data_IF_075481639525
#
_entry.id   IF_075481639525
#
_cell.length_a   1.000
_cell.length_b   1.000
_cell.length_c   1.000
_cell.angle_alpha   90.00
_cell.angle_beta   90.00
_cell.angle_gamma   90.00
#
_symmetry.space_group_name_H-M   'P 1'
#
loop_
_entity.id
_entity.type
_entity.pdbx_description
1 polymer ?
#
# COMPACT_ATOMS: atom_id res chain seq x y z
N UNK A 1 -7.35 -31.06 80.85
CA UNK A 1 -7.56 -29.57 80.55
C UNK A 1 -6.32 -29.24 79.49
N UNK A 2 -5.36 -29.31 80.27
CA UNK A 2 -4.08 -29.18 79.43
C UNK A 2 -3.54 -29.63 78.17
N UNK A 3 -4.30 -30.58 78.10
CA UNK A 3 -3.94 -31.63 76.54
C UNK A 3 -5.01 -31.02 75.42
N UNK A 4 -6.30 -30.97 76.10
CA UNK A 4 -7.18 -30.09 74.78
C UNK A 4 -6.54 -29.22 74.45
N UNK A 5 -6.00 -28.03 75.71
CA UNK A 5 -5.68 -26.67 74.64
C UNK A 5 -4.65 -26.86 73.82
N UNK A 6 -3.64 -27.80 74.35
CA UNK A 6 -2.17 -27.67 73.23
C UNK A 6 -2.51 -28.40 72.37
N UNK A 7 -3.41 -29.66 72.05
CA UNK A 7 -3.52 -30.43 70.67
C UNK A 7 -4.57 -28.76 69.96
N UNK A 8 -5.64 -28.40 70.41
CA UNK A 8 -5.59 -27.30 69.89
C UNK A 8 -5.45 -26.26 69.19
N UNK A 9 -4.16 -26.00 69.88
CA UNK A 9 -3.44 -24.62 70.11
C UNK A 9 -2.45 -25.13 68.15
N UNK A 10 -1.77 -26.26 68.68
CA UNK A 10 -1.31 -27.40 67.54
C UNK A 10 -2.39 -27.52 66.10
N UNK A 11 -3.44 -27.17 66.22
CA UNK A 11 -4.19 -27.42 65.30
C UNK A 11 -4.71 -26.06 64.16
N UNK A 12 -4.82 -24.94 65.02
CA UNK A 12 -4.73 -23.53 64.87
C UNK A 12 -3.46 -23.15 64.20
N UNK A 13 -2.57 -23.36 64.78
CA UNK A 13 -1.13 -23.08 64.02
C UNK A 13 -1.14 -23.90 62.69
N UNK A 14 -1.06 -24.96 63.21
CA UNK A 14 -1.36 -26.00 61.27
C UNK A 14 -2.55 -25.56 60.58
N UNK A 15 -3.67 -24.95 60.69
CA UNK A 15 -4.63 -23.96 59.90
C UNK A 15 -4.17 -22.99 59.50
N UNK A 16 -3.13 -22.02 60.71
CA UNK A 16 -2.92 -20.78 60.07
C UNK A 16 -1.77 -21.19 59.06
N UNK A 17 -0.95 -21.77 58.62
CA UNK A 17 0.21 -21.79 58.12
C UNK A 17 -0.32 -22.43 56.98
N UNK A 18 -1.25 -23.50 56.43
CA UNK A 18 -1.91 -24.11 55.70
C UNK A 18 -2.54 -22.92 55.00
N UNK A 19 -3.27 -21.51 55.40
CA UNK A 19 -3.84 -20.86 54.80
C UNK A 19 -2.63 -19.30 54.27
N UNK A 20 -1.83 -19.72 55.70
CA UNK A 20 -0.28 -18.43 54.77
C UNK A 20 0.09 -19.29 53.65
N UNK A 21 0.45 -20.28 53.51
CA UNK A 21 0.74 -21.20 52.20
C UNK A 21 -0.23 -20.88 51.02
N UNK A 22 -1.67 -21.36 51.25
CA UNK A 22 -2.51 -21.12 50.48
C UNK A 22 -2.23 -19.26 49.39
N UNK A 23 -2.57 -18.34 50.51
CA UNK A 23 -1.87 -17.20 50.25
C UNK A 23 -0.84 -16.69 49.21
N UNK A 24 -0.28 -17.62 49.68
CA UNK A 24 1.28 -17.32 49.58
C UNK A 24 1.33 -17.84 47.99
N UNK A 25 0.95 -18.87 47.55
CA UNK A 25 0.08 -19.67 46.06
C UNK A 25 -0.18 -18.58 45.53
N UNK A 26 -1.17 -17.84 45.90
CA UNK A 26 -2.27 -17.24 45.01
C UNK A 26 -1.36 -15.63 44.99
N UNK A 27 -0.47 -15.20 45.38
CA UNK A 27 0.05 -14.45 45.46
C UNK A 27 0.99 -14.05 44.17
N UNK A 28 1.66 -15.71 44.48
CA UNK A 28 2.75 -16.01 43.16
C UNK A 28 1.75 -16.42 41.74
N UNK A 29 0.77 -17.13 42.23
CA UNK A 29 0.28 -17.02 40.90
C UNK A 29 -0.63 -15.58 40.16
N UNK A 30 -0.50 -14.34 40.73
CA UNK A 30 -0.86 -13.54 40.44
C UNK A 30 -0.08 -12.59 39.76
N UNK A 31 0.86 -12.68 40.74
CA UNK A 31 2.50 -12.05 40.19
C UNK A 31 2.97 -12.98 38.86
N UNK A 32 2.47 -13.80 38.55
CA UNK A 32 3.06 -14.62 37.04
C UNK A 32 1.79 -14.05 36.08
N UNK A 33 1.03 -13.97 36.18
CA UNK A 33 -0.33 -13.59 35.98
C UNK A 33 -0.38 -12.45 35.23
N UNK A 34 0.18 -11.49 36.05
CA UNK A 34 0.18 -10.04 36.14
C UNK A 34 0.88 -9.45 34.85
N UNK A 35 2.62 -10.64 35.14
CA UNK A 35 3.64 -9.81 34.19
C UNK A 35 3.92 -11.44 33.15
N UNK A 36 3.64 -12.05 33.22
CA UNK A 36 3.65 -13.06 32.19
C UNK A 36 2.73 -12.68 30.51
N UNK A 37 2.82 -13.65 29.64
CA UNK A 37 2.56 -12.96 27.99
C UNK A 37 0.99 -12.71 28.11
N UNK A 38 -0.10 -13.60 29.69
CA UNK A 38 -1.29 -12.88 29.55
C UNK A 38 -1.75 -11.19 29.74
N UNK A 39 -0.85 -10.81 30.34
CA UNK A 39 -0.84 -9.40 30.59
C UNK A 39 -0.68 -8.71 29.21
N UNK A 40 -0.08 -9.05 28.23
CA UNK A 40 0.01 -8.38 27.10
C UNK A 40 -0.94 -9.04 25.84
N UNK A 41 -1.65 -10.63 26.01
CA UNK A 41 -2.78 -10.40 25.51
C UNK A 41 -3.92 -9.69 26.05
N UNK A 42 -4.09 -9.30 26.88
CA UNK A 42 -5.09 -8.69 27.39
C UNK A 42 -4.62 -7.58 26.97
N UNK A 43 -3.71 -6.71 27.27
CA UNK A 43 -3.91 -5.59 26.43
C UNK A 43 -3.87 -5.47 25.00
N UNK A 44 -3.60 -6.49 23.96
CA UNK A 44 -4.19 -6.94 22.82
C UNK A 44 -5.57 -6.79 22.50
N UNK A 45 -6.09 -7.46 23.66
CA UNK A 45 -7.74 -7.72 23.67
C UNK A 45 -8.73 -6.25 23.79
N UNK A 46 -8.14 -5.30 25.11
CA UNK A 46 -8.34 -4.03 24.87
C UNK A 46 -8.19 -2.65 24.47
N UNK A 47 -7.59 -3.21 23.13
CA UNK A 47 -7.12 -2.43 22.06
C UNK A 47 -7.63 -2.18 20.77
N UNK A 48 -7.80 -1.67 19.95
CA UNK A 48 -7.82 -1.28 18.90
C UNK A 48 -6.82 0.13 18.25
N UNK A 49 -6.57 -0.86 16.81
CA UNK A 49 -5.42 -0.13 16.30
C UNK A 49 -5.92 0.42 14.77
N UNK A 50 -6.01 1.54 14.18
CA UNK A 50 -6.51 2.19 12.72
C UNK A 50 -5.06 2.23 12.13
N UNK A 51 -4.54 1.63 11.35
CA UNK A 51 -3.31 2.05 10.23
C UNK A 51 -3.92 3.23 9.67
N UNK A 52 -3.33 4.62 9.48
CA UNK A 52 -3.83 5.70 8.81
C UNK A 52 -2.67 6.08 7.33
N UNK A 53 -1.57 5.43 7.58
CA UNK A 53 -0.16 5.48 6.61
C UNK A 53 0.52 4.26 6.55
N UNK A 54 0.94 4.09 5.50
CA UNK A 54 1.87 3.14 5.55
C UNK A 54 3.58 3.39 5.61
N UNK A 55 3.45 4.97 5.34
CA UNK A 55 4.62 5.34 4.79
C UNK A 55 5.66 5.12 4.06
N UNK A 56 5.30 4.85 2.96
CA UNK A 56 6.52 4.73 1.68
C UNK A 56 7.13 5.90 0.53
N UNK A 57 8.52 6.08 0.43
CA UNK A 57 9.46 6.15 -0.25
C UNK A 57 8.33 6.59 -1.65
N UNK A 58 9.20 7.87 -2.00
CA UNK A 58 8.50 8.76 -3.68
C UNK A 58 8.74 8.07 -4.64
N UNK A 59 8.19 7.83 -5.67
CA UNK A 59 8.99 7.47 -7.18
C UNK A 59 8.97 8.73 -7.85
N UNK A 60 10.07 9.31 -8.13
CA UNK A 60 10.36 10.02 -8.86
C UNK A 60 10.43 10.29 -10.34
N UNK A 61 10.54 11.17 -11.20
CA UNK A 61 10.68 10.75 -12.66
C UNK A 61 11.40 11.70 -12.87
N UNK A 62 12.38 11.58 -14.09
CA UNK A 62 13.73 12.29 -14.41
C UNK A 62 13.55 13.84 -14.15
N UNK A 63 13.38 14.35 -13.98
CA UNK A 63 13.14 16.12 -13.25
C UNK A 63 12.89 16.16 -12.04
N UNK A 64 12.80 15.00 -10.87
CA UNK A 64 12.78 14.66 -9.89
C UNK A 64 10.70 15.57 -9.12
N UNK A 65 10.14 15.58 -10.46
CA UNK A 65 8.58 15.38 -10.62
C UNK A 65 8.36 14.32 -9.60
N UNK A 66 7.09 14.14 -8.53
CA UNK A 66 6.64 12.95 -7.78
C UNK A 66 5.54 12.86 -8.63
N UNK A 67 5.93 11.37 -8.78
CA UNK A 67 5.00 10.18 -9.64
C UNK A 67 3.80 9.31 -8.67
N UNK A 68 4.21 9.28 -7.21
CA UNK A 68 3.56 9.18 -6.01
C UNK A 68 4.10 9.91 -5.55
N UNK A 69 3.03 9.94 -4.14
CA UNK A 69 2.45 10.90 -2.58
C UNK A 69 3.09 12.52 -3.45
N UNK A 70 2.19 12.75 -4.52
CA UNK A 70 2.29 14.29 -5.12
C UNK A 70 1.43 15.29 -4.59
N UNK A 71 0.09 14.33 -3.62
CA UNK A 71 -0.96 15.15 -3.09
C UNK A 71 -1.19 14.92 -1.55
N UNK A 72 -0.90 16.16 -0.82
CA UNK A 72 -1.47 15.73 0.41
C UNK A 72 -2.58 15.89 1.00
N UNK A 73 -3.43 15.33 1.28
CA UNK A 73 -4.54 14.79 1.76
C UNK A 73 -4.72 14.55 3.65
N UNK A 74 -6.04 15.23 4.11
CA UNK A 74 -6.29 14.99 5.02
C UNK A 74 -6.65 14.12 5.87
N UNK A 75 -6.57 12.69 6.39
CA UNK A 75 -7.36 12.09 6.98
C UNK A 75 -7.52 11.93 8.80
N UNK A 76 -8.67 11.38 8.67
CA UNK A 76 -8.95 11.67 10.28
C UNK A 76 -9.69 10.19 10.92
N UNK A 77 -9.35 9.60 11.61
CA UNK A 77 -9.46 8.67 12.37
C UNK A 77 -10.80 9.13 13.39
N UNK A 78 -11.90 8.84 13.56
CA UNK A 78 -12.86 9.54 13.51
C UNK A 78 -13.66 8.50 14.71
N UNK A 79 -13.48 9.02 15.93
CA UNK A 79 -14.29 7.89 17.47
C UNK A 79 -16.22 7.87 17.16
N UNK A 80 -16.68 7.22 17.79
CA UNK A 80 -18.15 7.20 17.46
C UNK A 80 -18.68 8.07 18.61
N UNK A 81 -18.15 9.10 18.93
CA UNK A 81 -18.86 10.40 19.73
C UNK A 81 -20.07 11.06 19.02
N UNK A 82 -21.20 12.11 20.03
CA UNK A 82 -21.76 12.79 19.28
C UNK A 82 -21.46 13.79 18.70
N UNK A 83 -20.54 14.27 19.05
CA UNK A 83 -19.76 15.51 18.84
C UNK A 83 -18.65 15.14 17.39
N UNK A 84 -18.27 13.73 17.11
CA UNK A 84 -18.24 13.63 15.78
C UNK A 84 -19.11 13.48 14.84
N UNK A 85 -20.28 13.25 15.30
CA UNK A 85 -21.35 12.75 14.39
C UNK A 85 -22.26 14.30 13.79
N UNK A 86 -21.95 15.03 14.66
CA UNK A 86 -22.69 16.54 14.43
C UNK A 86 -21.79 17.22 13.67
N UNK A 87 -20.30 16.63 13.49
CA UNK A 87 -19.86 17.69 12.89
C UNK A 87 -19.58 17.18 11.39
N UNK A 88 -19.58 15.61 11.06
CA UNK A 88 -20.03 15.16 9.80
C UNK A 88 -20.92 15.31 9.05
N UNK A 89 -22.18 15.95 9.61
CA UNK A 89 -23.62 16.29 8.96
C UNK A 89 -23.23 17.85 8.84
N UNK A 90 -22.56 18.88 9.62
CA UNK A 90 -21.98 20.12 9.79
C UNK A 90 -21.13 20.51 8.50
N UNK A 91 -20.19 19.53 8.33
CA UNK A 91 -18.72 19.93 7.58
C UNK A 91 -18.85 18.79 6.50
N UNK A 92 -19.38 18.02 5.81
CA UNK A 92 -19.41 16.72 5.13
C UNK A 92 -20.76 17.00 4.02
N UNK A 93 -20.62 16.91 3.00
CA UNK A 93 -22.48 16.17 2.84
C UNK A 93 -22.43 14.86 2.75
N UNK A 94 -24.07 15.14 2.88
CA UNK A 94 -25.37 14.60 4.03
C UNK A 94 -24.37 12.50 3.27
N UNK A 95 -24.74 12.45 1.58
CA UNK A 95 -24.37 10.83 1.72
C UNK A 95 -23.34 10.77 2.16
N UNK A 96 -22.00 11.15 2.23
CA UNK A 96 -20.59 10.75 3.37
C UNK A 96 -21.02 11.00 4.70
N UNK A 97 -21.80 11.66 5.18
CA UNK A 97 -21.72 11.92 6.62
C UNK A 97 -23.18 10.84 6.86
N UNK A 98 -23.44 10.06 6.27
CA UNK A 98 -24.71 9.00 6.59
C UNK A 98 -24.08 7.89 6.45
N UNK A 99 -22.69 7.58 5.62
CA UNK A 99 -22.57 6.20 5.31
C UNK A 99 -21.26 6.16 6.76
N UNK A 100 -20.53 7.67 6.63
CA UNK A 100 -19.48 7.64 7.93
C UNK A 100 -20.35 7.30 9.62
N UNK A 101 -21.54 7.75 9.23
CA UNK A 101 -22.33 7.70 11.27
C UNK A 101 -23.26 6.48 10.85
N UNK A 102 -23.21 5.72 10.02
CA UNK A 102 -23.74 4.21 9.57
C UNK A 102 -22.53 3.49 10.56
N UNK A 103 -21.31 3.59 9.76
CA UNK A 103 -19.77 3.35 10.50
C UNK A 103 -19.28 3.19 11.82
N UNK A 104 -19.80 4.46 12.35
CA UNK A 104 -19.54 4.42 13.50
C UNK A 104 -20.56 4.06 14.51
N UNK A 105 -21.71 3.45 13.95
CA UNK A 105 -22.60 2.78 15.25
C UNK A 105 -22.30 1.47 15.69
N UNK A 106 -21.03 0.57 14.84
CA UNK A 106 -20.15 -0.30 15.70
C UNK A 106 -19.26 -0.08 17.36
N UNK A 107 -19.12 1.39 16.93
CA UNK A 107 -18.86 1.60 18.53
C UNK A 107 -17.19 1.54 18.03
N UNK A 108 -16.63 1.22 16.73
CA UNK A 108 -15.33 1.37 16.18
C UNK A 108 -14.92 2.83 16.00
N UNK A 109 -13.60 3.12 15.74
CA UNK A 109 -13.34 4.21 14.74
C UNK A 109 -13.12 3.68 13.43
N UNK A 110 -13.62 4.77 12.78
CA UNK A 110 -13.05 5.23 11.00
C UNK A 110 -12.44 5.72 11.17
N UNK A 111 -11.48 5.62 9.54
CA UNK A 111 -10.58 6.22 9.02
C UNK A 111 -11.12 6.85 7.94
N UNK A 112 -11.47 7.65 7.55
CA UNK A 112 -11.73 8.74 6.63
C UNK A 112 -10.76 9.45 5.67
N UNK A 113 -10.57 9.82 4.96
CA UNK A 113 -10.66 11.52 4.05
C UNK A 113 -11.61 12.49 4.68
N UNK A 114 -11.06 13.50 5.22
CA UNK A 114 -11.90 14.58 5.18
C UNK A 114 -11.32 16.19 4.96
N UNK A 115 -12.10 17.13 4.57
CA UNK A 115 -12.14 18.28 4.50
C UNK A 115 -10.65 19.17 5.27
N UNK A 116 -9.95 19.86 4.46
CA UNK A 116 -8.67 20.21 5.46
C UNK A 116 -9.07 21.42 6.88
N UNK A 117 -10.05 21.57 6.95
CA UNK A 117 -10.66 22.24 8.09
C UNK A 117 -11.62 21.20 8.99
N UNK A 118 -12.08 20.23 8.45
CA UNK A 118 -12.34 19.59 9.54
C UNK A 118 -12.15 19.67 10.56
N UNK A 119 -12.99 19.55 11.86
CA UNK A 119 -12.17 19.49 13.09
C UNK A 119 -13.48 19.01 14.27
N UNK A 120 -13.12 18.16 15.43
CA UNK A 120 -14.23 17.88 15.86
C UNK A 120 -13.76 17.21 17.47
N UNK A 121 -14.59 16.83 18.22
CA UNK A 121 -13.80 16.54 19.58
C UNK A 121 -14.32 15.02 19.61
N UNK A 122 -12.73 14.04 19.37
CA UNK A 122 -13.08 12.81 18.85
C UNK A 122 -12.36 12.11 17.60
N UNK A 123 -12.09 13.87 16.37
CA UNK A 123 -11.56 13.04 15.63
C UNK A 123 -10.16 13.36 15.42
N UNK A 124 -8.88 12.60 15.26
CA UNK A 124 -7.81 12.61 14.73
C UNK A 124 -7.38 12.90 13.88
N UNK A 125 -7.20 14.09 13.07
CA UNK A 125 -6.68 14.57 12.01
C UNK A 125 -5.40 14.59 11.81
N UNK A 126 -4.87 14.07 10.74
CA UNK A 126 -3.25 13.85 10.12
C UNK A 126 -3.72 14.05 8.89
N UNK A 127 -2.27 14.68 8.40
CA UNK A 127 -2.08 15.09 6.70
C UNK A 127 -0.74 13.89 6.10
N UNK A 128 -1.75 13.21 5.43
CA UNK A 128 -0.78 11.92 4.88
C UNK A 128 -0.79 12.49 3.24
N UNK A 129 0.18 11.87 2.37
CA UNK A 129 0.50 11.97 0.91
C UNK A 129 -0.54 10.24 0.08
N UNK A 130 -1.36 10.94 -0.63
CA UNK A 130 -2.15 10.08 -1.41
C UNK A 130 -0.92 9.42 -2.35
N UNK A 131 -1.22 8.03 -2.31
CA UNK A 131 -0.25 7.17 -3.01
C UNK A 131 -0.40 7.56 -4.62
N UNK A 132 -1.00 7.38 -4.77
CA UNK A 132 -1.45 7.16 -6.42
C UNK A 132 -2.31 9.04 -7.07
N UNK A 133 -2.01 9.29 -7.60
CA UNK A 133 -3.02 10.68 -8.75
C UNK A 133 -4.04 9.75 -9.38
N UNK A 134 -5.34 10.46 -9.55
CA UNK A 134 -6.51 9.96 -10.51
C UNK A 134 -5.82 10.28 -11.87
N UNK A 135 -4.85 10.50 -11.85
CA UNK A 135 -4.39 10.58 -13.83
C UNK A 135 -3.67 9.52 -14.20
N UNK A 136 -3.32 8.42 -13.18
CA UNK A 136 -2.73 6.90 -13.72
C UNK A 136 -1.73 6.84 -14.29
N UNK A 137 -1.04 8.35 -13.72
CA UNK A 137 0.62 8.45 -14.65
C UNK A 137 1.31 6.70 -14.83
N UNK A 138 1.74 6.62 -15.44
CA UNK A 138 2.37 5.08 -15.53
C UNK A 138 1.60 4.49 -14.82
N UNK A 139 0.86 3.72 -14.85
CA UNK A 139 0.31 2.99 -13.75
C UNK A 139 0.67 1.43 -13.72
N UNK A 140 1.04 0.99 -15.00
CA UNK A 140 2.01 -0.57 -15.66
C UNK A 140 3.01 -0.41 -15.09
N UNK A 141 4.07 0.79 -14.93
CA UNK A 141 5.46 1.36 -14.70
C UNK A 141 5.80 1.36 -13.05
N UNK A 142 4.99 1.97 -12.57
CA UNK A 142 4.82 1.99 -11.23
C UNK A 142 4.60 0.96 -10.58
N UNK A 143 3.21 0.61 -11.00
CA UNK A 143 2.03 -0.93 -10.31
C UNK A 143 1.29 -0.03 -8.99
N UNK A 144 0.70 -1.12 -8.57
CA UNK A 144 -0.18 -0.91 -7.58
C UNK A 144 0.01 -1.82 -6.18
N UNK A 145 -0.44 -0.93 -4.97
CA UNK A 145 -0.48 -2.11 -3.56
C UNK A 145 -1.39 -2.89 -3.28
N UNK A 146 -1.05 -3.59 -2.47
CA UNK A 146 -2.21 -4.55 -1.71
C UNK A 146 -2.97 -3.83 -1.48
N UNK A 147 -4.22 -4.59 -0.85
CA UNK A 147 -5.65 -3.50 0.22
C UNK A 147 -4.41 -3.08 1.55
N UNK A 148 -3.71 -3.64 2.07
CA UNK A 148 -3.50 -3.27 3.12
C UNK A 148 -2.57 -1.70 3.06
N UNK A 149 -2.11 -1.67 1.84
CA UNK A 149 -0.83 -0.62 1.27
C UNK A 149 0.14 -0.56 1.70
N UNK A 150 0.69 -1.86 2.43
CA UNK A 150 1.53 -2.37 2.83
C UNK A 150 2.85 -2.89 1.87
N UNK A 151 2.56 -3.81 1.02
CA UNK A 151 2.97 -4.45 -0.20
C UNK A 151 2.83 -4.31 -1.76
N UNK A 152 3.74 -3.92 -2.49
CA UNK A 152 4.19 -3.89 -4.07
C UNK A 152 3.46 -5.16 -4.74
N UNK A 153 2.27 -4.76 -5.47
CA UNK A 153 1.50 -6.25 -6.49
C UNK A 153 2.65 -6.83 -7.71
N UNK A 154 2.75 -5.25 -8.14
CA UNK A 154 3.53 -5.09 -9.33
C UNK A 154 4.46 -4.20 -9.61
N UNK A 155 4.78 -4.13 -10.96
CA UNK A 155 6.02 -2.78 -11.15
C UNK A 155 7.29 -2.71 -10.12
N UNK A 156 7.09 -1.21 -9.88
CA UNK A 156 8.43 -0.58 -9.19
C UNK A 156 8.40 -0.90 -8.23
N UNK A 157 6.83 -0.73 -7.79
CA UNK A 157 6.22 -0.93 -6.23
C UNK A 157 6.88 -2.53 -5.94
N UNK A 158 6.30 -3.11 -6.79
CA UNK A 158 6.78 -4.41 -6.34
C UNK A 158 8.61 -5.17 -5.72
N UNK A 159 9.24 -4.68 -7.15
CA UNK A 159 10.08 -5.05 -7.52
C UNK A 159 11.59 -3.97 -6.44
N UNK A 160 10.88 -3.10 -5.88
CA UNK A 160 11.73 -2.61 -4.73
C UNK A 160 11.02 -2.09 -3.35
N UNK A 161 10.17 -3.12 -3.32
CA UNK A 161 9.30 -2.94 -1.90
C UNK A 161 9.79 -2.95 -0.63
N UNK A 162 11.43 -3.74 -0.58
CA UNK A 162 12.19 -3.33 0.70
C UNK A 162 12.68 -2.42 0.55
N UNK A 163 13.20 -1.35 -0.11
CA UNK A 163 13.53 -0.29 -0.51
C UNK A 163 12.07 0.87 -0.12
N UNK A 164 11.54 1.10 -1.09
CA UNK A 164 10.29 1.98 -0.75
C UNK A 164 9.68 1.60 0.63
N UNK A 165 9.48 0.47 1.50
CA UNK A 165 8.13 0.10 2.69
C UNK A 165 9.20 0.68 4.05
N UNK A 166 9.01 1.42 4.68
CA UNK A 166 9.62 1.61 5.69
C UNK A 166 9.05 0.41 6.57
N UNK A 167 9.81 -0.06 7.73
CA UNK A 167 9.66 -1.14 8.58
C UNK A 167 8.46 -0.56 9.65
N UNK A 168 7.37 0.58 9.65
CA UNK A 168 6.56 0.92 10.17
C UNK A 168 5.59 1.64 9.21
N UNK A 169 4.60 2.69 9.91
CA UNK A 169 3.66 3.66 9.96
C UNK A 169 3.17 4.29 10.94
N UNK A 170 2.00 5.25 10.20
CA UNK A 170 1.35 5.91 11.30
C UNK A 170 0.02 5.39 11.71
N UNK A 171 -0.33 4.98 12.92
CA UNK A 171 -1.14 4.63 13.45
C UNK A 171 -2.03 5.00 14.75
N UNK A 172 -2.92 4.94 14.97
CA UNK A 172 -3.48 5.29 16.35
C UNK A 172 -4.01 4.09 17.23
N UNK A 173 -4.16 3.85 18.11
CA UNK A 173 -4.14 2.96 19.39
C UNK A 173 -5.00 3.37 20.31
N UNK A 174 -6.44 2.85 20.39
CA UNK A 174 -7.56 3.35 21.16
C UNK A 174 -7.50 2.13 22.56
N UNK A 175 -7.92 2.13 23.27
CA UNK A 175 -8.16 1.57 24.77
C UNK A 175 -9.73 1.18 24.46
N UNK A 176 -10.34 0.49 24.45
CA UNK A 176 -11.64 -0.53 23.79
C UNK A 176 -11.77 -1.00 25.19
N UNK A 177 -13.27 -1.77 25.36
CA UNK A 177 -14.00 -2.12 26.14
C UNK A 177 -13.99 -3.92 25.81
N UNK A 178 -14.63 -4.63 26.59
CA UNK A 178 -14.85 -5.75 26.39
C UNK A 178 -15.37 -6.34 24.81
N UNK A 179 -16.38 -5.66 24.43
CA UNK A 179 -16.93 -5.60 23.16
C UNK A 179 -16.43 -4.81 22.07
N UNK A 180 -15.22 -4.22 22.63
CA UNK A 180 -13.83 -4.02 20.97
C UNK A 180 -14.89 -2.35 20.95
N UNK A 181 -15.77 -1.72 21.84
CA UNK A 181 -16.24 -0.46 21.89
C UNK A 181 -14.73 0.38 22.33
N UNK A 182 -14.27 1.73 21.66
CA UNK A 182 -13.82 2.44 22.06
C UNK A 182 -14.42 3.10 23.63
N UNK A 183 -13.53 3.49 24.36
CA UNK A 183 -13.78 4.13 25.92
C UNK A 183 -13.40 5.51 25.73
N UNK A 184 -14.88 6.42 26.32
CA UNK A 184 -14.94 7.68 25.68
C UNK A 184 -14.19 8.39 26.54
N UNK A 185 -13.29 9.80 26.18
CA UNK A 185 -12.63 10.65 27.35
C UNK A 185 -10.71 10.19 27.20
N UNK A 186 -10.87 8.87 26.70
CA UNK A 186 -9.21 8.13 26.79
C UNK A 186 -8.89 8.26 25.39
N UNK A 187 -7.69 9.40 24.90
CA UNK A 187 -6.94 9.75 24.02
C UNK A 187 -6.85 8.48 23.83
N UNK A 188 -6.18 8.42 22.20
CA UNK A 188 -5.41 7.43 21.35
C UNK A 188 -4.43 7.83 21.79
N UNK A 189 -3.18 6.52 21.47
CA UNK A 189 -1.77 6.69 21.88
C UNK A 189 -1.80 6.95 19.83
N UNK A 190 -1.16 7.57 19.37
CA UNK A 190 -0.47 7.81 18.46
C UNK A 190 1.01 7.38 17.83
N UNK A 191 1.15 6.30 17.19
CA UNK A 191 2.46 5.83 17.29
C UNK A 191 2.66 6.24 15.60
N UNK A 192 4.09 6.77 15.17
CA UNK A 192 4.57 7.45 13.97
C UNK A 192 6.05 6.75 13.70
N UNK A 193 6.56 5.31 13.38
CA UNK A 193 7.93 5.06 13.45
C UNK A 193 7.84 4.79 11.94
N UNK A 194 9.37 4.75 11.41
CA UNK A 194 9.76 4.50 9.96
C UNK A 194 10.18 5.16 8.89
N UNK A 195 9.37 6.80 9.46
CA UNK A 195 9.70 8.19 8.42
C UNK A 195 11.27 8.18 7.70
N UNK A 196 12.44 7.77 8.59
CA UNK A 196 13.46 7.47 8.29
C UNK A 196 14.40 6.60 7.45
N UNK A 197 13.76 5.38 7.07
CA UNK A 197 13.57 4.00 6.47
C UNK A 197 13.60 3.93 5.26
N UNK A 198 12.50 4.90 4.61
CA UNK A 198 12.38 4.62 3.28
C UNK A 198 13.23 5.41 2.44
N UNK A 199 13.37 4.72 1.23
CA UNK A 199 14.14 5.08 0.21
C UNK A 199 13.38 5.44 -1.29
N UNK A 200 13.39 6.80 -1.73
CA UNK A 200 12.99 6.96 -2.79
C UNK A 200 13.60 6.33 -4.34
N UNK A 201 12.99 6.43 -5.30
CA UNK A 201 13.19 6.03 -6.26
C UNK A 201 13.34 7.38 -7.92
N UNK A 202 14.39 7.59 -8.01
CA UNK A 202 14.40 8.39 -9.41
C UNK A 202 14.69 7.15 -10.52
N UNK A 203 13.50 7.11 -11.52
CA UNK A 203 13.11 7.04 -13.28
C UNK A 203 14.00 7.11 -13.95
N UNK A 204 14.01 6.98 -15.41
CA UNK A 204 14.42 7.97 -16.34
C UNK A 204 13.39 8.35 -17.35
N UNK A 205 12.10 7.86 -17.04
CA UNK A 205 10.92 8.44 -16.97
C UNK A 205 10.31 9.97 -17.12
N UNK A 206 9.76 10.84 -17.91
CA UNK A 206 9.38 12.06 -17.91
C UNK A 206 8.24 11.62 -17.96
N UNK A 207 7.65 13.00 -16.76
CA UNK A 207 6.15 12.36 -17.19
C UNK A 207 5.14 13.18 -17.97
N UNK A 208 5.82 14.28 -18.40
CA UNK A 208 5.07 15.34 -19.29
C UNK A 208 5.15 14.33 -20.65
N UNK A 209 6.63 13.83 -21.11
CA UNK A 209 6.42 12.52 -22.21
C UNK A 209 5.31 11.44 -22.30
N UNK A 210 5.48 10.65 -20.95
CA UNK A 210 4.68 9.83 -20.29
C UNK A 210 3.00 9.81 -20.50
N UNK A 211 2.68 10.88 -19.85
CA UNK A 211 1.51 11.69 -20.03
C UNK A 211 0.36 11.83 -21.50
N UNK A 212 1.39 12.35 -22.25
CA UNK A 212 1.64 12.82 -24.12
C UNK A 212 1.59 10.98 -24.63
N UNK A 213 2.27 10.37 -24.03
CA UNK A 213 2.09 9.04 -24.91
C UNK A 213 0.73 8.25 -24.32
N UNK A 214 0.10 8.21 -23.21
CA UNK A 214 -0.99 7.87 -22.81
C UNK A 214 -2.55 8.69 -23.70
N UNK A 215 -2.01 9.52 -23.46
CA UNK A 215 -3.36 10.30 -24.13
C UNK A 215 -3.10 9.88 -25.62
N UNK A 216 -1.71 9.77 -26.59
CA UNK A 216 -1.96 9.23 -27.52
C UNK A 216 -2.48 7.99 -27.87
N UNK A 217 -2.31 6.97 -26.69
CA UNK A 217 -2.95 6.02 -26.59
C UNK A 217 -4.38 5.76 -26.88
N UNK A 218 -4.71 6.66 -25.53
CA UNK A 218 -6.49 6.68 -25.80
C UNK A 218 -7.01 7.51 -26.92
N UNK A 219 -6.69 8.08 -27.70
CA UNK A 219 -7.22 8.78 -28.59
C UNK A 219 -6.83 8.20 -29.70
N UNK A 220 -6.14 7.06 -29.98
CA UNK A 220 -5.43 5.88 -31.15
C UNK A 220 -7.00 5.28 -31.74
N UNK A 221 -8.17 5.21 -31.02
CA UNK A 221 -8.98 4.29 -31.15
C UNK A 221 -8.71 2.82 -31.51
N UNK A 222 -8.32 2.44 -30.75
CA UNK A 222 -7.68 1.08 -30.47
C UNK A 222 -7.99 0.50 -29.40
N UNK A 223 -8.10 -0.73 -29.48
CA UNK A 223 -8.71 -1.38 -28.07
C UNK A 223 -7.57 -1.87 -27.45
N UNK A 224 -6.36 -2.25 -28.01
CA UNK A 224 -4.97 -2.18 -27.24
C UNK A 224 -4.17 -1.65 -27.79
N UNK A 225 -2.99 -1.29 -27.35
CA UNK A 225 -2.01 -0.90 -28.23
C UNK A 225 -0.30 -0.71 -26.86
N UNK A 226 0.55 0.10 -27.60
CA UNK A 226 1.77 0.26 -26.73
C UNK A 226 2.44 1.36 -27.28
N UNK A 227 3.49 2.16 -26.32
CA UNK A 227 3.98 3.02 -27.03
C UNK A 227 5.31 3.28 -26.45
N UNK A 228 6.81 2.95 -26.85
CA UNK A 228 7.83 3.56 -25.84
C UNK A 228 8.17 4.62 -26.31
N UNK A 229 9.20 5.55 -25.75
CA UNK A 229 10.21 6.69 -26.29
C UNK A 229 11.34 6.84 -25.29
N UNK A 230 12.02 6.22 -26.22
CA UNK A 230 13.49 6.26 -25.91
C UNK A 230 14.43 7.49 -26.57
N UNK A 231 15.51 7.56 -25.10
CA UNK A 231 16.11 9.13 -25.99
C UNK A 231 17.58 7.80 -26.98
N UNK A 232 18.11 8.69 -27.91
CA UNK A 232 18.31 7.98 -29.08
C UNK A 232 20.20 8.44 -28.36
N UNK A 233 20.47 8.78 -27.45
CA UNK A 233 21.92 9.45 -27.10
C UNK A 233 22.40 8.64 -26.25
N UNK A 234 21.07 8.25 -25.02
CA UNK A 234 21.59 7.53 -23.44
C UNK A 234 20.99 6.09 -23.50
N UNK A 235 20.33 6.05 -24.55
CA UNK A 235 18.93 5.05 -24.89
C UNK A 235 17.76 4.47 -23.31
N UNK A 236 18.28 6.01 -22.73
CA UNK A 236 17.39 5.72 -21.60
C UNK A 236 16.03 5.88 -22.06
N UNK A 237 14.39 5.23 -21.11
CA UNK A 237 13.28 5.04 -21.67
C UNK A 237 12.78 6.54 -20.91
N UNK A 238 12.21 7.46 -21.61
CA UNK A 238 11.80 8.63 -21.06
C UNK A 238 10.04 8.56 -21.05
N UNK A 239 8.79 7.72 -22.21
CA UNK A 239 8.07 7.16 -21.73
C UNK A 239 8.03 5.83 -22.02
N UNK A 240 6.95 4.56 -21.38
CA UNK A 240 6.66 3.93 -21.44
C UNK A 240 5.06 3.56 -20.92
N UNK A 241 4.36 3.25 -22.26
CA UNK A 241 2.95 3.57 -22.16
C UNK A 241 2.11 2.41 -22.73
N UNK A 242 1.12 1.54 -21.62
CA UNK A 242 0.25 0.49 -22.33
C UNK A 242 -1.46 0.82 -22.32
N UNK A 243 -1.68 0.30 -23.07
CA UNK A 243 -3.19 0.77 -23.07
C UNK A 243 -4.21 -0.42 -23.28
N UNK A 244 -5.19 -0.64 -22.51
CA UNK A 244 -5.89 0.36 -21.77
C UNK A 244 -5.17 0.14 -20.37
N UNK A 245 -4.91 1.16 -19.88
CA UNK A 245 -4.50 1.03 -18.44
C UNK A 245 -5.61 0.98 -17.29
N UNK A 246 -4.69 0.74 -15.83
CA UNK A 246 -6.01 0.68 -14.73
C UNK A 246 -5.95 1.93 -13.93
N UNK A 247 -6.79 1.66 -12.90
CA UNK A 247 -6.57 2.56 -12.34
C UNK A 247 -5.87 1.75 -10.59
N UNK A 248 -4.46 2.28 -9.90
CA UNK A 248 -3.85 2.23 -9.03
C UNK A 248 -4.38 1.79 -7.88
N UNK A 249 -5.56 3.33 -7.63
CA UNK A 249 -6.57 3.19 -6.16
C UNK A 249 -7.38 2.27 -6.36
N UNK A 250 -8.05 1.80 -7.40
CA UNK A 250 -9.04 0.96 -7.66
C UNK A 250 -8.79 -0.08 -8.73
N UNK A 251 -7.92 -1.17 -8.43
CA UNK A 251 -7.49 -2.21 -9.22
C UNK A 251 -8.95 -3.22 -9.74
N UNK A 252 -9.82 -3.25 -8.94
CA UNK A 252 -10.53 -4.56 -8.91
C UNK A 252 -11.70 -3.90 -10.05
N UNK A 253 -11.63 -2.51 -10.36
CA UNK A 253 -13.19 -2.41 -11.46
C UNK A 253 -12.17 -2.76 -12.26
N UNK A 254 -10.58 -3.01 -13.10
CA UNK A 254 -9.74 -3.77 -13.85
C UNK A 254 -10.17 -4.60 -14.26
N UNK A 255 -10.74 -5.27 -13.51
CA UNK A 255 -11.14 -7.15 -13.81
C UNK A 255 -11.40 -7.47 -14.26
N UNK A 256 -13.09 -6.91 -14.74
CA UNK A 256 -13.95 -7.52 -15.81
C UNK A 256 -13.70 -7.14 -17.16
N UNK A 257 -12.72 -6.20 -17.61
CA UNK A 257 -12.57 -5.50 -18.69
C UNK A 257 -12.33 -6.43 -19.62
N UNK A 258 -12.42 -7.15 -20.61
CA UNK A 258 -12.11 -8.19 -21.45
C UNK A 258 -10.88 -7.80 -22.54
N UNK A 259 -10.18 -6.40 -22.22
CA UNK A 259 -8.84 -6.09 -23.50
C UNK A 259 -7.91 -6.53 -22.20
N UNK A 260 -7.93 -6.96 -21.27
CA UNK A 260 -6.96 -7.12 -19.97
C UNK A 260 -5.82 -5.78 -19.90
N UNK A 261 -6.59 -5.06 -18.64
CA UNK A 261 -5.52 -3.87 -18.52
C UNK A 261 -4.47 -4.01 -18.04
N UNK A 262 -4.42 -5.03 -17.16
CA UNK A 262 -3.31 -5.70 -16.44
C UNK A 262 -1.75 -5.87 -17.31
N UNK A 263 -2.07 -6.18 -18.52
CA UNK A 263 -1.36 -6.78 -18.87
C UNK A 263 -0.56 -5.61 -19.56
N UNK A 264 0.88 -5.78 -19.33
CA UNK A 264 1.70 -4.65 -19.89
C UNK A 264 2.40 -4.91 -21.26
N UNK A 265 1.64 -4.52 -22.49
CA UNK A 265 1.97 -4.08 -23.49
C UNK A 265 3.34 -3.62 -24.48
N UNK A 266 3.73 -2.79 -23.59
CA UNK A 266 5.37 -2.32 -23.61
C UNK A 266 6.05 -2.98 -23.38
N UNK A 267 6.44 -4.17 -22.39
CA UNK A 267 7.01 -4.24 -22.10
C UNK A 267 7.07 -6.19 -22.22
N UNK A 268 6.10 -6.55 -22.95
CA UNK A 268 5.41 -7.82 -23.69
C UNK A 268 6.20 -8.11 -25.28
N UNK A 269 6.86 -9.19 -25.32
CA UNK A 269 7.08 -10.24 -26.51
C UNK A 269 6.32 -9.90 -27.66
N UNK A 270 6.70 -9.65 -28.83
CA UNK A 270 5.59 -9.95 -29.54
C UNK A 270 6.34 -10.29 -31.04
N UNK A 271 5.91 -11.08 -32.02
CA UNK A 271 6.66 -11.29 -33.16
C UNK A 271 7.06 -10.15 -33.89
N UNK A 272 7.63 -9.46 -33.93
CA UNK A 272 8.16 -8.37 -34.47
C UNK A 272 8.42 -8.53 -36.37
N UNK A 273 8.08 -9.47 -36.84
CA UNK A 273 8.73 -9.61 -38.29
C UNK A 273 9.42 -8.84 -39.00
N UNK A 274 8.68 -7.51 -40.01
CA UNK A 274 9.70 -7.08 -40.77
C UNK A 274 10.24 -6.06 -40.24
N UNK A 275 9.99 -6.00 -38.81
CA UNK A 275 10.71 -4.49 -38.74
C UNK A 275 11.82 -4.97 -37.72
N UNK A 276 12.18 -6.24 -37.34
CA UNK A 276 13.59 -7.00 -37.14
C UNK A 276 14.74 -6.75 -38.00
N UNK A 277 14.21 -6.37 -39.75
CA UNK A 277 15.25 -6.02 -40.32
C UNK A 277 16.05 -4.88 -40.33
N UNK A 278 15.46 -3.90 -39.23
CA UNK A 278 16.74 -2.58 -38.63
C UNK A 278 17.52 -3.24 -37.62
N UNK A 279 17.52 -4.35 -37.19
CA UNK A 279 17.94 -4.84 -36.33
C UNK A 279 19.32 -5.75 -36.85
N UNK A 280 18.86 -6.55 -38.23
CA UNK A 280 19.50 -7.16 -38.95
C UNK A 280 20.74 -5.99 -39.49
N UNK A 281 20.26 -5.02 -40.11
CA UNK A 281 20.55 -4.05 -41.04
C UNK A 281 22.09 -3.48 -40.17
N UNK A 282 21.78 -3.39 -39.01
CA UNK A 282 22.80 -2.58 -37.66
C UNK A 282 23.46 -3.48 -37.69
N UNK A 283 23.33 -4.98 -37.33
CA UNK A 283 24.00 -5.94 -37.29
C UNK A 283 25.19 -6.20 -38.45
N UNK A 284 24.78 -6.02 -40.03
CA UNK A 284 25.42 -6.48 -41.01
C UNK A 284 26.81 -5.27 -40.97
N UNK A 285 25.89 -3.90 -40.62
CA UNK A 285 26.88 -3.04 -40.88
C UNK A 285 28.40 -3.18 -39.75
N UNK A 286 27.89 -3.52 -38.44
CA UNK A 286 28.46 -3.45 -37.46
C UNK A 286 29.56 -4.65 -37.61
N UNK A 287 29.52 -5.95 -38.52
CA UNK A 287 30.10 -7.07 -38.77
C UNK A 287 31.37 -6.54 -40.13
N UNK A 288 30.80 -5.22 -40.62
CA UNK A 288 31.61 -4.98 -41.66
C UNK A 288 31.00 -5.31 -43.07
N UNK A 289 29.45 -5.40 -43.23
CA UNK A 289 28.83 -5.47 -44.32
C UNK A 289 28.58 -3.82 -44.79
N UNK A 290 29.71 -4.12 -46.50
CA UNK A 290 29.71 -2.19 -47.21
C UNK A 290 27.85 -2.13 -47.35
N UNK A 291 27.14 -0.55 -46.43
CA UNK A 291 25.56 -0.58 -47.04
C UNK A 291 25.41 -0.11 -48.55
N UNK A 292 26.45 -0.26 -49.38
CA UNK A 292 26.38 -0.25 -50.54
C UNK A 292 26.59 -1.46 -51.45
N UNK A 293 26.50 -2.76 -50.85
CA UNK A 293 26.75 -4.25 -51.07
C UNK A 293 25.17 -4.41 -51.77
N UNK A 294 25.36 -4.45 -52.83
CA UNK A 294 23.86 -4.51 -53.79
C UNK A 294 24.01 -6.50 -53.37
N UNK A 295 22.48 -6.79 -53.67
CA UNK A 295 22.03 -8.06 -53.96
C UNK A 295 21.12 -8.25 -54.79
N UNK A 296 21.11 -9.07 -55.69
CA UNK A 296 19.96 -9.74 -57.02
C UNK A 296 18.82 -10.90 -56.18
N UNK A 297 18.07 -10.09 -56.02
CA UNK A 297 16.90 -11.33 -55.37
C UNK A 297 15.87 -11.58 -56.49
N UNK A 298 15.97 -13.14 -56.32
CA UNK A 298 15.86 -13.95 -57.37
C UNK A 298 13.77 -14.15 -57.22
N UNK A 299 13.96 -13.70 -55.98
CA UNK A 299 11.98 -14.04 -55.74
C UNK A 299 11.79 -15.33 -54.93
N UNK A 300 12.71 -15.67 -54.47
CA UNK A 300 12.94 -17.32 -53.46
C UNK A 300 14.28 -17.02 -53.08
N UNK A 301 14.28 -17.58 -51.81
CA UNK A 301 15.73 -18.06 -51.29
C UNK A 301 15.44 -19.28 -50.53
N UNK A 302 16.16 -20.23 -50.84
CA UNK A 302 16.17 -21.70 -50.04
C UNK A 302 17.25 -21.63 -48.26
N UNK A 303 16.59 -21.89 -47.61
CA UNK A 303 17.22 -22.05 -46.27
C UNK A 303 16.89 -22.74 -45.42
N UNK A 304 16.73 -23.76 -45.71
CA UNK A 304 15.96 -24.92 -45.41
C UNK A 304 14.49 -25.33 -45.48
N UNK A 305 14.07 -23.86 -45.34
CA UNK A 305 12.27 -23.66 -46.43
C UNK A 305 12.57 -22.92 -47.60
N UNK A 306 11.75 -23.07 -48.16
CA UNK A 306 11.49 -21.83 -49.51
C UNK A 306 11.06 -20.58 -48.80
N UNK A 307 11.75 -19.83 -48.83
CA UNK A 307 11.09 -18.09 -48.04
C UNK A 307 11.19 -17.43 -49.62
N UNK A 308 9.63 -16.82 -49.56
CA UNK A 308 9.52 -16.01 -51.03
C UNK A 308 9.49 -14.26 -50.66
N UNK A 309 9.82 -13.96 -51.82
CA UNK A 309 9.47 -12.23 -51.55
C UNK A 309 8.22 -11.99 -51.38
#
# INVERSE_FOLDING_TARGET
>A
MSDIIYTTKKRSIGAFILFAVILCGVCVRMFFVATGSYSAAAASQSSYTVNVDTMRGTIYDCNMQPLTNAKRVKKAVLTPTPEVITALYEQLDEEKADDLAKRLKSGRPVLSEVPAGFEAEGAYGVFVYERYSEEKTASHIIGYLDSTGENGVCGIERAYNDLLCASGGMKFTFTCDAAGRTLAGIPPQMICNGYADCGDIQLTIDSSLQSAAQKALQNSGQKACAMAVVDVKSGDIRALASFPDFSQNDPESALENANSPFFDRSAASYNVGSIFKICVAAAAVESGVSPDKTYFCGGSIDCGNIISC
#
